data_IF_437226244161
#
_entry.id   IF_437226244161
#
_cell.length_a   1.000
_cell.length_b   1.000
_cell.length_c   1.000
_cell.angle_alpha   90.00
_cell.angle_beta   90.00
_cell.angle_gamma   90.00
#
_symmetry.space_group_name_H-M   'P 1'
#
loop_
_entity.id
_entity.type
_entity.pdbx_description
1 polymer ?
#
# COMPACT_ATOMS: atom_id res chain seq x y z
N UNK A 1 50.12 -27.82 11.86
CA UNK A 1 50.42 -28.52 13.08
C UNK A 1 49.15 -29.10 13.46
N UNK A 2 49.11 -30.40 13.70
CA UNK A 2 47.94 -31.36 14.00
C UNK A 2 46.95 -30.28 15.53
N UNK A 3 45.65 -30.59 15.63
CA UNK A 3 44.79 -32.01 16.06
C UNK A 3 43.09 -31.04 15.14
N UNK A 4 42.49 -31.96 15.28
CA UNK A 4 41.73 -33.18 14.46
C UNK A 4 40.65 -33.97 15.08
N UNK A 5 39.33 -34.19 14.21
CA UNK A 5 38.36 -34.76 14.34
C UNK A 5 37.36 -34.42 15.70
N UNK A 6 35.99 -35.22 15.59
CA UNK A 6 35.19 -36.33 14.78
C UNK A 6 33.95 -35.48 14.38
N UNK A 7 33.11 -36.64 13.47
CA UNK A 7 31.46 -36.57 12.91
C UNK A 7 30.64 -37.38 14.14
N UNK A 8 29.68 -36.98 13.62
CA UNK A 8 28.04 -37.88 14.21
C UNK A 8 27.20 -36.81 12.74
N UNK A 9 26.19 -37.54 12.03
CA UNK A 9 25.79 -39.08 12.10
C UNK A 9 24.76 -39.30 13.38
N UNK A 10 23.15 -39.29 12.98
CA UNK A 10 22.80 -39.76 11.62
C UNK A 10 21.31 -39.33 11.68
N UNK A 11 20.20 -40.04 10.74
CA UNK A 11 19.26 -39.01 10.51
C UNK A 11 17.36 -40.04 11.21
N UNK A 12 16.41 -39.83 10.59
CA UNK A 12 15.29 -40.00 10.27
C UNK A 12 14.35 -39.47 8.98
N UNK A 13 13.61 -40.39 8.75
CA UNK A 13 12.83 -40.36 7.14
C UNK A 13 11.31 -41.10 7.38
N UNK A 14 10.41 -40.29 7.21
CA UNK A 14 9.10 -41.21 7.19
C UNK A 14 7.93 -40.05 6.44
N UNK A 15 6.88 -40.98 5.66
CA UNK A 15 6.54 -41.64 4.99
C UNK A 15 5.67 -42.46 4.07
N UNK A 16 5.22 -42.33 3.03
CA UNK A 16 3.83 -42.37 2.01
C UNK A 16 2.67 -41.80 1.83
N UNK A 17 1.88 -41.27 1.41
CA UNK A 17 1.25 -41.65 0.39
C UNK A 17 -0.30 -42.29 0.46
N UNK A 18 -1.64 -41.68 -0.35
CA UNK A 18 -2.37 -42.12 -0.50
C UNK A 18 -3.60 -41.36 -1.38
N UNK A 19 -3.91 -42.16 -1.54
CA UNK A 19 -4.88 -41.98 -2.75
C UNK A 19 -6.33 -42.33 -2.81
N UNK A 20 -7.06 -42.33 -3.32
CA UNK A 20 -8.34 -42.59 -3.29
C UNK A 20 -9.60 -42.20 -4.07
N UNK A 21 -10.10 -42.19 -5.54
CA UNK A 21 -11.25 -41.85 -6.03
C UNK A 21 -12.27 -42.29 -5.67
N UNK A 22 -13.43 -41.52 -5.55
CA UNK A 22 -14.89 -42.57 -5.57
C UNK A 22 -15.66 -42.02 -6.16
N UNK A 23 -16.14 -42.96 -7.66
CA UNK A 23 -17.11 -42.14 -7.92
C UNK A 23 -18.27 -43.21 -7.93
N UNK A 24 -19.89 -42.84 -7.56
CA UNK A 24 -20.70 -43.13 -6.65
C UNK A 24 -22.04 -42.38 -7.66
N UNK A 25 -22.37 -42.60 -8.78
CA UNK A 25 -23.61 -42.22 -9.32
C UNK A 25 -25.32 -43.22 -8.79
N UNK A 26 -26.15 -42.08 -8.68
CA UNK A 26 -27.34 -42.33 -8.01
C UNK A 26 -28.28 -41.61 -8.58
N UNK A 27 -29.62 -41.75 -9.05
CA UNK A 27 -31.23 -41.67 -8.84
C UNK A 27 -31.46 -40.15 -9.27
N UNK A 28 -32.35 -40.08 -10.37
CA UNK A 28 -33.12 -38.99 -10.45
C UNK A 28 -33.55 -38.03 -11.80
N UNK A 29 -34.43 -38.54 -13.02
CA UNK A 29 -35.26 -37.84 -13.38
C UNK A 29 -36.57 -37.89 -12.37
N UNK A 30 -36.84 -36.57 -11.83
CA UNK A 30 -38.24 -35.92 -12.84
C UNK A 30 -38.49 -34.77 -12.76
N UNK A 31 -38.58 -33.83 -13.85
CA UNK A 31 -40.05 -32.94 -13.44
C UNK A 31 -38.95 -31.37 -14.26
N UNK A 32 -39.48 -30.54 -14.93
CA UNK A 32 -39.27 -29.31 -15.43
C UNK A 32 -39.53 -28.43 -14.64
N UNK A 33 -38.84 -28.28 -13.16
CA UNK A 33 -38.77 -26.83 -12.64
C UNK A 33 -39.15 -25.54 -13.63
N UNK A 34 -40.08 -24.74 -13.06
CA UNK A 34 -40.12 -23.31 -14.14
C UNK A 34 -39.18 -22.30 -13.03
N UNK A 35 -37.72 -22.26 -13.49
CA UNK A 35 -36.41 -21.18 -13.26
C UNK A 35 -37.33 -20.08 -13.34
N UNK A 36 -37.75 -19.71 -11.94
CA UNK A 36 -37.31 -17.92 -12.10
C UNK A 36 -35.99 -17.70 -12.29
N UNK A 37 -35.95 -17.20 -12.91
CA UNK A 37 -34.69 -16.57 -13.70
C UNK A 37 -34.34 -15.09 -12.43
N UNK A 38 -33.39 -15.56 -11.00
CA UNK A 38 -33.09 -14.70 -10.02
C UNK A 38 -31.79 -13.81 -10.98
N UNK A 39 -32.18 -12.78 -11.99
CA UNK A 39 -31.33 -12.40 -12.64
C UNK A 39 -30.24 -11.84 -11.05
N UNK A 40 -28.84 -12.22 -11.04
CA UNK A 40 -28.09 -12.05 -9.88
C UNK A 40 -27.81 -10.59 -9.99
N UNK A 41 -27.44 -9.56 -9.26
CA UNK A 41 -27.19 -8.17 -9.02
C UNK A 41 -25.95 -8.14 -9.51
N UNK A 42 -25.77 -7.50 -10.58
CA UNK A 42 -24.34 -7.23 -11.39
C UNK A 42 -23.03 -6.58 -10.19
N UNK A 43 -22.25 -7.67 -10.39
CA UNK A 43 -20.92 -7.47 -9.82
C UNK A 43 -20.27 -6.32 -10.08
N UNK A 44 -20.81 -4.90 -9.35
CA UNK A 44 -20.10 -4.23 -9.25
C UNK A 44 -18.34 -4.00 -8.83
N UNK A 45 -17.86 -4.69 -9.66
CA UNK A 45 -16.06 -4.49 -10.20
C UNK A 45 -15.88 -2.99 -9.31
N UNK A 46 -15.07 -3.41 -8.14
CA UNK A 46 -14.32 -2.03 -7.34
C UNK A 46 -13.37 -1.48 -8.04
N UNK A 47 -13.72 0.06 -8.37
CA UNK A 47 -12.48 1.10 -9.09
C UNK A 47 -11.12 0.48 -8.64
N UNK A 48 -10.53 -0.04 -9.61
CA UNK A 48 -8.56 -0.11 -9.16
C UNK A 48 -7.86 1.09 -8.45
N UNK A 49 -7.01 1.17 -8.05
CA UNK A 49 -6.40 2.13 -7.52
C UNK A 49 -5.70 2.85 -8.44
N UNK A 50 -5.57 4.36 -9.13
CA UNK A 50 -5.03 4.83 -10.35
C UNK A 50 -3.58 4.79 -9.98
N UNK A 51 -3.02 3.98 -10.93
CA UNK A 51 -1.71 3.93 -11.06
C UNK A 51 -0.84 4.97 -11.45
N UNK A 52 0.17 5.78 -11.07
CA UNK A 52 1.00 7.27 -10.95
C UNK A 52 2.04 7.06 -11.36
N UNK A 53 2.80 8.23 -12.21
CA UNK A 53 3.60 8.02 -12.78
C UNK A 53 4.10 9.60 -12.72
N UNK A 54 5.87 9.39 -12.91
CA UNK A 54 6.41 10.91 -13.07
C UNK A 54 6.32 11.64 -14.24
N UNK A 55 5.10 12.16 -15.11
CA UNK A 55 5.35 11.92 -16.10
C UNK A 55 5.61 13.44 -16.43
N UNK A 56 5.08 14.66 -15.75
CA UNK A 56 5.07 15.79 -16.04
C UNK A 56 5.97 16.44 -15.12
N UNK A 57 6.89 17.59 -15.89
CA UNK A 57 7.62 18.37 -15.05
C UNK A 57 7.00 19.75 -14.46
N UNK A 58 6.48 19.52 -13.70
CA UNK A 58 6.14 20.60 -13.11
C UNK A 58 5.67 20.68 -11.26
N UNK A 59 5.66 21.78 -10.81
CA UNK A 59 5.48 22.24 -9.30
C UNK A 59 4.47 21.09 -9.03
N UNK A 60 4.51 20.67 -7.82
CA UNK A 60 4.02 19.51 -6.61
C UNK A 60 3.13 20.93 -5.93
N UNK A 61 1.33 20.93 -6.48
CA UNK A 61 0.42 22.04 -6.05
C UNK A 61 0.56 22.12 -4.29
N UNK A 62 0.94 21.05 -3.31
CA UNK A 62 0.82 20.93 -2.39
C UNK A 62 2.31 21.05 -1.53
N UNK A 63 3.39 20.72 -1.65
CA UNK A 63 4.52 20.59 -1.23
C UNK A 63 5.60 21.06 -2.17
N UNK A 64 6.61 22.19 -1.50
CA UNK A 64 7.49 22.73 -2.21
C UNK A 64 8.91 21.70 -2.38
N UNK A 65 9.83 21.81 -3.53
CA UNK A 65 11.26 21.31 -3.15
C UNK A 65 11.98 21.48 -2.07
N UNK A 66 11.54 22.54 -1.61
CA UNK A 66 12.13 23.27 -0.28
C UNK A 66 11.97 22.54 1.12
N UNK A 67 10.38 22.46 0.96
CA UNK A 67 10.02 22.02 2.38
C UNK A 67 9.99 20.16 2.36
N UNK A 68 9.44 19.46 1.12
CA UNK A 68 10.29 18.28 0.74
C UNK A 68 11.89 17.53 1.36
N UNK A 69 12.59 18.34 1.03
CA UNK A 69 14.26 18.69 1.43
C UNK A 69 14.13 18.94 2.72
N UNK A 70 13.63 19.92 3.67
CA UNK A 70 13.76 19.98 5.03
C UNK A 70 12.94 18.80 5.44
N UNK A 71 11.56 18.21 5.25
CA UNK A 71 11.05 17.63 6.22
C UNK A 71 11.50 15.93 6.03
N UNK A 72 12.24 15.97 4.44
CA UNK A 72 13.07 14.35 3.82
C UNK A 72 14.43 14.13 5.00
N UNK A 73 14.92 15.32 4.65
CA UNK A 73 16.29 15.63 5.71
C UNK A 73 17.31 15.32 4.47
N UNK A 74 17.11 15.22 3.12
CA UNK A 74 17.88 15.08 2.16
C UNK A 74 17.24 16.25 0.65
N UNK A 75 18.54 17.09 0.04
CA UNK A 75 18.13 17.35 -0.94
C UNK A 75 17.51 16.93 -2.12
N UNK A 76 16.18 17.78 -2.40
CA UNK A 76 15.52 17.46 -4.15
C UNK A 76 15.91 18.37 -4.64
N UNK A 77 15.85 18.15 -5.76
CA UNK A 77 16.76 18.62 -7.14
C UNK A 77 15.50 18.56 -8.47
N UNK A 78 14.78 18.13 -8.53
CA UNK A 78 13.64 18.04 -9.66
C UNK A 78 12.80 17.47 -8.71
N UNK A 79 11.22 18.04 -9.14
CA UNK A 79 10.21 17.55 -8.95
C UNK A 79 9.61 17.36 -10.21
N UNK A 80 8.61 16.02 -10.43
CA UNK A 80 7.71 15.89 -11.04
C UNK A 80 6.18 15.52 -10.47
N UNK A 81 5.26 15.22 -11.40
CA UNK A 81 3.82 15.18 -10.93
C UNK A 81 3.20 14.45 -12.05
N UNK A 82 2.20 13.92 -11.28
CA UNK A 82 0.95 12.79 -12.55
C UNK A 82 -0.52 13.87 -12.10
N UNK A 83 -0.94 14.54 -13.17
CA UNK A 83 -1.72 15.68 -13.37
C UNK A 83 -3.05 14.52 -14.06
N UNK A 84 -2.79 13.18 -13.71
CA UNK A 84 -3.99 12.33 -14.67
C UNK A 84 -4.84 11.97 -13.25
N UNK A 85 -4.40 12.67 -12.04
CA UNK A 85 -4.78 12.12 -11.06
C UNK A 85 -5.31 13.40 -9.72
N UNK A 86 -6.37 13.80 -9.13
CA UNK A 86 -6.66 14.75 -8.46
C UNK A 86 -6.59 13.95 -6.73
N UNK A 87 -5.95 15.04 -5.92
CA UNK A 87 -4.96 16.22 -6.76
C UNK A 87 -3.56 14.92 -6.60
N UNK A 88 -3.69 16.06 -7.44
CA UNK A 88 -1.86 15.32 -7.93
C UNK A 88 -0.71 14.83 -7.61
N UNK A 89 -0.58 13.50 -8.19
CA UNK A 89 0.54 12.75 -7.18
C UNK A 89 2.09 13.56 -7.46
N UNK A 90 2.87 13.17 -6.58
CA UNK A 90 3.90 14.17 -6.35
C UNK A 90 5.32 13.16 -6.04
N UNK A 91 6.13 13.39 -7.18
CA UNK A 91 7.88 12.63 -7.01
C UNK A 91 9.08 13.67 -7.02
N UNK A 92 9.42 13.74 -6.03
CA UNK A 92 10.74 14.49 -5.82
C UNK A 92 11.73 13.82 -6.30
N UNK A 93 13.26 14.40 -6.45
CA UNK A 93 14.41 13.63 -6.89
C UNK A 93 15.62 13.92 -6.35
N UNK A 94 16.06 13.13 -5.73
CA UNK A 94 17.29 13.64 -5.23
C UNK A 94 18.67 13.98 -5.99
N UNK A 95 19.57 14.23 -5.48
CA UNK A 95 20.87 14.74 -6.30
C UNK A 95 21.29 13.57 -7.44
N UNK A 96 21.20 12.32 -7.05
CA UNK A 96 21.21 11.05 -7.99
C UNK A 96 20.71 10.99 -8.68
N UNK A 97 19.16 11.50 -9.34
CA UNK A 97 17.99 11.54 -9.73
C UNK A 97 17.45 9.82 -9.96
N UNK A 98 17.17 9.99 -8.67
CA UNK A 98 16.11 9.21 -7.78
C UNK A 98 15.30 9.25 -7.18
N UNK A 99 14.28 9.07 -6.91
CA UNK A 99 13.26 9.49 -6.13
C UNK A 99 13.27 9.34 -4.82
N UNK A 100 13.48 9.80 -3.38
CA UNK A 100 13.89 10.42 -2.99
C UNK A 100 12.53 10.24 -1.64
N UNK A 101 11.53 10.90 -2.07
CA UNK A 101 9.74 11.30 -1.41
C UNK A 101 8.94 10.96 -2.20
N UNK A 102 7.77 10.22 -2.49
CA UNK A 102 6.36 10.50 -3.05
C UNK A 102 5.08 10.71 -2.69
N UNK A 103 4.37 11.51 -2.69
CA UNK A 103 3.42 11.61 -2.16
C UNK A 103 1.86 11.26 -2.99
N UNK A 104 1.09 10.47 -2.97
CA UNK A 104 0.06 10.35 -3.65
C UNK A 104 -1.35 10.60 -2.71
N UNK A 105 -2.79 11.32 -3.15
CA UNK A 105 -3.75 11.19 -3.15
C UNK A 105 -4.57 10.71 -3.84
N UNK A 106 -5.32 9.46 -3.35
CA UNK A 106 -6.67 9.00 -4.03
C UNK A 106 -7.95 9.10 -3.28
N UNK A 107 -9.00 9.14 -4.13
CA UNK A 107 -10.20 8.92 -2.90
C UNK A 107 -10.81 7.55 -4.09
N UNK A 108 -11.68 6.76 -3.01
CA UNK A 108 -12.29 5.36 -3.15
C UNK A 108 -13.77 5.71 -2.67
N UNK A 109 -14.13 4.27 -3.08
CA UNK A 109 -15.77 3.90 -2.93
C UNK A 109 -15.96 4.09 -1.67
N UNK A 110 -15.94 3.75 -0.86
CA UNK A 110 -16.37 3.68 1.07
C UNK A 110 -15.32 4.65 1.46
N UNK A 111 -16.01 4.83 2.94
CA UNK A 111 -14.81 4.93 4.16
C UNK A 111 -14.61 3.98 4.44
N UNK A 112 -15.07 2.12 4.54
CA UNK A 112 -14.80 1.02 4.79
C UNK A 112 -13.34 1.06 3.84
N UNK A 113 -13.46 1.08 2.26
CA UNK A 113 -12.67 0.29 1.36
C UNK A 113 -11.69 1.65 2.01
N UNK A 114 -11.44 2.65 2.63
CA UNK A 114 -10.39 4.05 2.60
C UNK A 114 -9.46 3.20 3.91
N UNK A 115 -10.60 2.30 4.67
CA UNK A 115 -9.77 1.76 5.94
C UNK A 115 -8.91 0.56 5.96
N UNK A 116 -9.50 -0.14 5.26
CA UNK A 116 -9.25 -1.76 4.78
C UNK A 116 -7.57 -1.22 3.84
N UNK A 117 -7.35 -0.43 2.84
CA UNK A 117 -6.14 -0.05 2.45
C UNK A 117 -5.16 1.17 3.24
N UNK A 118 -5.63 1.07 4.49
CA UNK A 118 -4.51 1.52 5.15
C UNK A 118 -4.11 0.30 6.15
N UNK A 119 -4.95 -0.59 6.46
CA UNK A 119 -4.65 -1.65 7.13
C UNK A 119 -4.11 -2.63 6.32
N UNK A 120 -4.28 -2.91 4.70
CA UNK A 120 -3.52 -3.31 3.58
C UNK A 120 -1.89 -2.54 3.87
N UNK A 121 -1.75 -1.46 3.85
CA UNK A 121 -0.38 -0.56 4.09
C UNK A 121 0.19 -0.43 5.29
N UNK A 122 -0.11 -0.70 6.09
CA UNK A 122 0.31 0.02 7.47
C UNK A 122 -0.18 -1.33 8.49
N UNK A 123 -0.42 -2.98 8.64
CA UNK A 123 -1.32 -3.33 9.23
C UNK A 123 -0.63 -3.38 10.51
N UNK A 124 -1.76 -3.72 11.56
CA UNK A 124 -2.10 -3.36 12.76
C UNK A 124 -1.00 -4.66 13.48
N UNK A 125 -0.33 -4.26 14.26
CA UNK A 125 0.91 -4.69 15.35
C UNK A 125 2.27 -4.72 14.56
N UNK A 126 2.45 -4.50 13.14
CA UNK A 126 3.69 -4.01 11.92
C UNK A 126 3.82 -2.78 11.45
N UNK A 127 2.79 -1.79 11.89
CA UNK A 127 2.42 -0.17 11.94
C UNK A 127 2.72 0.42 13.03
N UNK A 128 3.10 1.73 13.44
CA UNK A 128 2.96 2.60 14.44
C UNK A 128 1.55 3.14 13.93
N UNK A 129 0.67 3.68 14.95
CA UNK A 129 -0.59 4.61 14.88
C UNK A 129 0.25 5.68 14.25
N UNK A 130 -0.51 6.28 13.03
CA UNK A 130 -0.30 8.15 13.12
C UNK A 130 -2.02 8.50 13.20
N UNK A 131 -1.82 10.04 13.97
CA UNK A 131 -3.48 10.65 13.73
C UNK A 131 -2.56 12.32 13.43
N UNK A 132 -3.36 13.00 12.40
CA UNK A 132 -3.12 14.21 11.36
C UNK A 132 -4.25 15.00 11.94
N UNK A 133 -4.09 16.09 12.08
CA UNK A 133 -5.18 17.26 12.11
C UNK A 133 -6.23 17.41 10.82
N UNK A 134 -7.65 17.45 11.10
CA UNK A 134 -8.48 17.32 10.00
C UNK A 134 -9.05 16.06 10.01
N UNK A 135 -8.73 15.25 10.96
CA UNK A 135 -9.47 13.70 10.66
C UNK A 135 -8.93 12.36 10.44
N UNK A 136 -7.38 12.92 9.81
CA UNK A 136 -6.75 11.91 9.39
C UNK A 136 -6.22 11.04 10.09
N UNK A 137 -6.32 9.50 9.76
CA UNK A 137 -5.73 8.90 10.81
C UNK A 137 -5.90 7.57 10.08
N UNK A 138 -4.75 6.83 10.54
CA UNK A 138 -3.82 5.59 9.63
C UNK A 138 -2.41 4.94 10.69
N UNK A 139 -2.13 4.40 9.55
CA UNK A 139 -0.53 3.86 10.25
C UNK A 139 1.28 4.11 9.45
N UNK A 140 1.84 4.03 9.90
CA UNK A 140 3.31 4.45 9.49
C UNK A 140 4.43 3.47 9.90
N UNK A 141 5.13 2.95 9.03
CA UNK A 141 6.60 1.96 8.98
C UNK A 141 7.66 2.56 8.60
N UNK A 142 8.81 2.35 8.94
CA UNK A 142 10.18 2.39 8.87
C UNK A 142 10.96 1.52 9.25
N UNK A 143 12.48 1.68 8.41
CA UNK A 143 13.08 0.65 8.20
C UNK A 143 14.11 0.61 6.73
N UNK A 144 14.88 -0.34 6.67
CA UNK A 144 15.48 -0.92 5.62
C UNK A 144 15.22 -0.59 4.08
N UNK A 145 13.92 -0.71 4.19
CA UNK A 145 12.89 -0.20 2.89
C UNK A 145 12.62 1.23 2.80
N UNK A 146 13.30 1.66 3.62
CA UNK A 146 12.89 3.34 3.22
C UNK A 146 11.35 3.62 4.91
N UNK A 147 10.70 4.37 4.68
CA UNK A 147 9.27 4.58 5.46
C UNK A 147 8.25 5.30 4.30
N UNK A 148 7.00 4.84 5.57
CA UNK A 148 5.69 4.98 4.56
C UNK A 148 4.60 5.61 5.78
N UNK A 149 3.57 6.68 5.60
CA UNK A 149 2.60 6.49 6.15
C UNK A 149 1.65 6.67 5.22
N UNK A 150 0.45 5.46 5.49
CA UNK A 150 -0.74 6.00 4.96
C UNK A 150 -1.80 6.43 5.79
N UNK A 151 -2.69 6.94 5.35
CA UNK A 151 -4.01 8.07 6.41
C UNK A 151 -5.00 7.48 5.49
N UNK A 152 -6.46 7.67 6.31
CA UNK A 152 -7.31 7.92 5.88
C UNK A 152 -8.33 9.07 6.26
N UNK A 153 -9.22 9.50 5.29
CA UNK A 153 -10.38 10.51 5.90
C UNK A 153 -11.51 10.51 4.89
N UNK A 154 -12.73 9.99 5.54
CA UNK A 154 -13.81 9.39 5.08
C UNK A 154 -13.12 8.95 3.58
N UNK A 155 -13.52 9.16 2.44
CA UNK A 155 -13.24 8.18 1.15
C UNK A 155 -11.82 8.68 0.45
N UNK A 156 -11.50 9.22 1.16
CA UNK A 156 -9.82 9.77 1.38
C UNK A 156 -8.77 8.99 1.44
N UNK A 157 -7.70 8.20 0.48
CA UNK A 157 -6.79 8.25 1.18
C UNK A 157 -5.38 9.12 0.85
N UNK A 158 -4.09 9.50 2.02
CA UNK A 158 -3.46 9.95 2.02
C UNK A 158 -2.21 9.30 2.30
N UNK A 159 -0.65 8.81 0.88
CA UNK A 159 0.48 7.57 1.58
C UNK A 159 0.89 8.98 0.94
N UNK A 160 2.51 9.06 1.32
CA UNK A 160 3.41 9.47 1.88
C UNK A 160 5.07 7.96 2.02
N UNK A 161 5.75 8.53 0.68
CA UNK A 161 6.88 7.29 0.78
C UNK A 161 8.05 7.76 0.93
N UNK A 162 8.91 7.30 1.39
CA UNK A 162 10.47 7.57 1.45
C UNK A 162 11.35 6.71 1.69
N UNK A 163 12.43 7.06 0.78
CA UNK A 163 14.17 6.24 0.74
C UNK A 163 14.54 6.31 2.14
N UNK A 164 14.27 7.66 3.53
CA UNK A 164 14.58 7.21 4.47
C UNK A 164 13.84 6.43 5.59
N UNK A 165 14.71 5.57 6.20
CA UNK A 165 14.04 4.69 7.15
C UNK A 165 13.53 5.42 8.26
N UNK A 166 13.39 6.57 8.22
CA UNK A 166 12.37 7.08 10.03
C UNK A 166 11.22 7.68 9.54
N UNK A 167 10.33 6.83 9.96
CA UNK A 167 8.61 7.03 9.99
C UNK A 167 8.15 8.64 10.26
N UNK A 168 9.28 9.34 11.36
CA UNK A 168 8.78 10.79 11.33
C UNK A 168 8.94 11.77 10.62
N UNK A 169 9.79 11.71 9.36
CA UNK A 169 9.85 11.85 8.31
C UNK A 169 8.98 12.23 7.23
N UNK A 170 8.30 10.77 7.23
CA UNK A 170 6.95 10.85 6.11
C UNK A 170 5.62 11.76 7.55
N UNK A 171 5.82 11.06 8.67
CA UNK A 171 4.53 11.75 9.45
C UNK A 171 4.51 13.04 9.56
N UNK A 172 5.80 13.95 9.05
CA UNK A 172 5.97 15.49 9.18
C UNK A 172 5.65 15.58 7.68
N UNK A 173 5.54 15.23 6.72
CA UNK A 173 5.03 15.40 5.21
C UNK A 173 3.79 15.17 5.12
N UNK A 174 2.97 14.69 6.14
CA UNK A 174 1.78 14.39 6.04
C UNK A 174 0.96 15.12 7.21
N UNK A 175 1.70 15.76 7.91
CA UNK A 175 1.14 16.72 8.86
C UNK A 175 1.55 18.02 8.18
N UNK A 176 1.82 18.61 6.89
CA UNK A 176 2.25 19.85 6.48
C UNK A 176 1.13 19.25 5.29
N UNK A 177 1.03 18.50 4.64
CA UNK A 177 0.06 18.30 3.29
C UNK A 177 -1.20 17.84 3.86
N UNK A 178 -1.30 17.06 4.71
CA UNK A 178 -2.74 16.89 4.93
C UNK A 178 -3.72 17.86 4.96
N UNK A 179 -2.92 18.63 5.81
CA UNK A 179 -4.33 20.05 6.32
C UNK A 179 -4.39 21.13 4.23
N UNK A 180 -3.44 20.52 3.63
CA UNK A 180 -3.64 21.22 2.40
C UNK A 180 -4.19 20.76 1.47
N UNK A 181 -4.76 19.46 1.19
CA UNK A 181 -5.56 18.80 0.74
C UNK A 181 -7.08 18.71 1.27
N UNK A 182 -7.18 19.21 2.18
CA UNK A 182 -8.39 18.73 3.40
C UNK A 182 -9.53 19.60 3.05
N UNK A 183 -9.91 20.17 1.58
CA UNK A 183 -11.18 20.46 1.15
C UNK A 183 -12.77 19.90 1.48
#
# INVERSE_FOLDING_TARGET
MRIATTTFLAPMAVVLLGVSAGCGGGDGDPAPEMGTIRTAPPETSEPEIPQVEPVTREQCPYLSVDEASRLNGELATDVRIDDRVDPAACFFYGADGAVQLTTTVYSVASEERATELVDDSAPVGESERSDVEGGWTGGRTGGPGGALVVLARGTQVLAVQSTQEQSVKVQRVAELVAPRIAD
#
